data_IF_651291587880
#
_entry.id   IF_651291587880
#
_cell.length_a   1.000
_cell.length_b   1.000
_cell.length_c   1.000
_cell.angle_alpha   90.00
_cell.angle_beta   90.00
_cell.angle_gamma   90.00
#
_symmetry.space_group_name_H-M   'P 1'
#
loop_
_entity.id
_entity.type
_entity.pdbx_description
1 polymer ?
#
# COMPACT_ATOMS: atom_id res chain seq x y z
N UNK A 1 -3.25 -13.30 10.60
CA UNK A 1 -2.51 -12.79 9.46
C UNK A 1 -2.65 -13.74 7.89
N UNK A 2 -2.18 -14.81 7.87
CA UNK A 2 -2.20 -15.23 6.63
C UNK A 2 -3.49 -15.52 5.93
N UNK A 3 -3.90 -16.05 7.11
CA UNK A 3 -5.89 -16.24 6.18
C UNK A 3 -5.79 -14.84 5.14
N UNK A 4 -5.88 -13.78 6.15
CA UNK A 4 -6.20 -12.26 5.33
C UNK A 4 -5.19 -12.24 4.10
N UNK A 5 -4.29 -12.08 4.36
CA UNK A 5 -3.21 -12.20 3.29
C UNK A 5 -3.63 -13.25 2.07
N UNK A 6 -4.04 -14.28 2.07
CA UNK A 6 -4.52 -15.15 1.47
C UNK A 6 -5.98 -14.88 0.44
N UNK A 7 -6.76 -14.14 1.32
CA UNK A 7 -8.00 -13.46 1.03
C UNK A 7 -8.07 -11.93 -0.14
N UNK A 8 -6.30 -11.48 0.40
CA UNK A 8 -5.95 -10.01 -0.14
C UNK A 8 -5.31 -10.60 -1.65
N UNK A 9 -4.47 -11.44 -1.62
CA UNK A 9 -3.82 -12.06 -2.92
C UNK A 9 -4.82 -12.64 -3.85
N UNK A 10 -5.79 -13.16 -3.62
CA UNK A 10 -6.93 -13.86 -4.41
C UNK A 10 -8.01 -12.83 -4.59
N UNK A 11 -8.04 -11.60 -4.32
CA UNK A 11 -8.74 -10.40 -4.19
C UNK A 11 -9.04 -9.61 -5.77
N UNK A 12 -10.45 -8.99 -5.97
CA UNK A 12 -10.12 -8.52 -7.56
C UNK A 12 -9.42 -7.63 -7.58
N UNK A 13 -9.06 -6.70 -6.96
CA UNK A 13 -7.97 -5.48 -6.88
C UNK A 13 -6.64 -6.10 -7.54
N UNK A 14 -6.04 -5.43 -8.63
CA UNK A 14 -4.89 -5.80 -9.17
C UNK A 14 -3.65 -5.91 -8.52
N UNK A 15 -2.74 -6.31 -8.25
CA UNK A 15 -1.35 -6.49 -7.64
C UNK A 15 -0.67 -5.47 -7.96
N UNK A 16 -0.59 -4.64 -8.93
CA UNK A 16 -0.54 -3.64 -9.75
C UNK A 16 -0.38 -2.03 -8.41
N UNK A 17 -1.75 -2.36 -8.00
CA UNK A 17 -1.92 -1.32 -7.61
C UNK A 17 -1.78 -1.76 -5.68
N UNK A 18 -2.43 -2.86 -5.20
CA UNK A 18 -2.32 -3.56 -4.08
C UNK A 18 -0.47 -3.12 -3.71
N UNK A 19 0.36 -3.50 -4.58
CA UNK A 19 1.77 -3.44 -4.08
C UNK A 19 1.92 -1.48 -3.80
N UNK A 20 1.58 -0.91 -4.54
CA UNK A 20 1.60 0.53 -4.46
C UNK A 20 0.61 0.99 -3.34
N UNK A 21 -0.15 0.27 -2.68
CA UNK A 21 -0.99 0.66 -1.80
C UNK A 21 -0.10 0.01 -0.55
N UNK A 22 0.90 -0.91 -0.68
CA UNK A 22 1.54 -1.63 0.14
C UNK A 22 2.57 -0.87 0.63
N UNK A 23 3.54 -0.27 -0.17
CA UNK A 23 4.60 0.08 -0.34
C UNK A 23 3.97 1.71 0.63
N UNK A 24 3.17 2.44 0.11
CA UNK A 24 2.89 3.72 0.72
C UNK A 24 2.89 3.69 1.96
N UNK A 25 1.94 2.92 2.13
CA UNK A 25 1.57 2.32 3.90
C UNK A 25 2.61 2.33 4.91
N UNK A 26 3.49 0.96 4.53
CA UNK A 26 5.27 0.95 4.63
C UNK A 26 5.93 2.15 4.57
N UNK A 27 5.98 3.05 4.02
CA UNK A 27 6.54 4.17 3.98
C UNK A 27 5.96 5.12 5.00
N UNK A 28 4.66 5.17 5.43
CA UNK A 28 3.84 6.05 6.45
C UNK A 28 4.10 5.26 7.92
N UNK A 29 3.90 4.08 7.83
CA UNK A 29 4.52 3.30 9.36
C UNK A 29 6.08 3.04 9.52
N UNK A 30 6.81 3.52 8.34
CA UNK A 30 8.47 3.03 9.42
C UNK A 30 8.70 1.86 8.58
N UNK A 31 7.77 0.72 8.18
CA UNK A 31 8.26 -0.57 8.38
C UNK A 31 9.66 -1.08 7.18
N UNK A 32 11.14 -1.08 7.56
CA UNK A 32 11.83 -1.19 6.57
C UNK A 32 12.04 -2.59 5.98
N UNK A 33 11.42 -3.67 7.12
CA UNK A 33 10.67 -5.14 6.25
C UNK A 33 10.10 -5.07 5.36
N UNK A 34 8.95 -4.33 5.41
CA UNK A 34 7.66 -4.47 5.01
C UNK A 34 8.16 -3.64 3.49
N UNK A 35 8.55 -2.79 3.73
CA UNK A 35 9.56 -1.49 2.54
C UNK A 35 10.20 -1.98 1.47
N UNK A 36 11.35 -2.76 1.72
CA UNK A 36 11.95 -3.63 1.04
C UNK A 36 11.31 -4.76 0.57
N UNK A 37 10.84 -5.37 1.21
CA UNK A 37 10.08 -6.85 0.74
C UNK A 37 9.21 -6.49 -0.47
N UNK A 38 7.64 -5.42 -0.26
CA UNK A 38 7.05 -4.91 -1.12
C UNK A 38 7.84 -4.01 -2.60
N UNK A 39 9.01 -3.47 -2.33
CA UNK A 39 9.36 -2.59 -3.26
C UNK A 39 10.23 -3.93 -4.17
N UNK A 40 10.94 -4.90 -3.87
CA UNK A 40 11.33 -5.81 -4.29
C UNK A 40 9.83 -6.72 -5.73
N UNK A 41 9.17 -6.81 -4.89
CA UNK A 41 7.89 -7.55 -5.41
C UNK A 41 8.02 -6.28 -6.31
N UNK A 42 7.36 -5.50 -6.28
CA UNK A 42 6.87 -4.27 -7.46
C UNK A 42 7.84 -4.24 -8.33
N UNK A 43 9.35 -4.35 -8.51
CA UNK A 43 10.20 -4.42 -9.09
C UNK A 43 10.15 -5.49 -10.03
N UNK A 44 10.07 -6.82 -9.15
CA UNK A 44 9.40 -8.26 -10.08
C UNK A 44 7.94 -8.21 -11.24
N UNK A 45 7.75 -7.38 -10.31
CA UNK A 45 5.71 -7.47 -11.17
C UNK A 45 6.26 -6.51 -12.32
N UNK A 46 7.27 -5.72 -12.85
CA UNK A 46 7.31 -5.01 -13.89
C UNK A 46 7.39 -3.44 -13.18
N UNK A 47 7.35 -3.29 -12.09
CA UNK A 47 6.88 -1.85 -11.90
C UNK A 47 8.52 -0.84 -12.00
N UNK A 48 8.70 0.92 -12.12
CA UNK A 48 9.61 0.82 -12.75
C UNK A 48 10.30 1.74 -11.70
N UNK A 49 11.40 1.74 -11.57
CA UNK A 49 12.42 2.39 -10.20
C UNK A 49 12.12 3.80 -10.57
N UNK A 50 11.67 4.34 -11.59
CA UNK A 50 11.35 5.96 -11.46
C UNK A 50 9.75 6.13 -10.87
N UNK A 51 8.64 5.30 -10.95
CA UNK A 51 7.52 5.49 -10.14
C UNK A 51 7.71 5.01 -9.02
N UNK A 52 8.84 4.16 -8.08
CA UNK A 52 8.75 3.55 -7.10
C UNK A 52 9.92 4.55 -6.13
N UNK A 53 10.47 5.81 -6.58
CA UNK A 53 11.10 6.65 -6.27
C UNK A 53 10.39 8.12 -5.93
N UNK A 54 9.01 7.45 -6.34
CA UNK A 54 8.37 8.94 -6.03
C UNK A 54 6.65 8.66 -5.24
N UNK A 55 6.67 7.37 -5.07
CA UNK A 55 5.04 7.10 -4.53
C UNK A 55 5.22 8.35 -2.98
N UNK A 56 6.52 7.76 -2.51
CA UNK A 56 6.25 9.42 -1.31
C UNK A 56 5.38 10.46 -1.55
N UNK A 57 5.97 10.65 -2.51
CA UNK A 57 5.20 12.02 -3.29
C UNK A 57 4.47 12.05 -4.61
N UNK A 58 3.66 11.32 -4.32
CA UNK A 58 2.93 10.91 -5.73
C UNK A 58 1.95 12.03 -5.81
N UNK A 59 1.49 12.84 -4.99
CA UNK A 59 0.79 14.03 -5.77
C UNK A 59 1.48 14.74 -6.34
N UNK A 60 2.55 15.04 -6.59
CA UNK A 60 3.20 15.79 -6.97
C UNK A 60 3.91 15.48 -8.52
N UNK A 61 3.73 13.78 -8.70
CA UNK A 61 4.20 13.52 -9.74
C UNK A 61 2.98 13.28 -10.67
N UNK A 62 3.46 12.94 -12.30
CA UNK A 62 2.18 13.10 -12.81
C UNK A 62 2.83 11.88 -13.96
N UNK A 63 2.69 10.64 -12.72
CA UNK A 63 3.23 8.87 -13.38
C UNK A 63 2.19 7.93 -12.98
N UNK A 64 1.32 8.15 -12.43
CA UNK A 64 0.53 7.60 -11.73
C UNK A 64 -1.10 8.15 -12.24
N UNK A 65 -2.23 6.87 -12.33
CA UNK A 65 -3.51 6.81 -13.24
C UNK A 65 -4.30 7.21 -11.90
N UNK A 66 -5.58 7.94 -12.34
CA UNK A 66 -6.61 7.97 -11.51
C UNK A 66 -6.59 6.86 -10.46
N UNK A 67 -6.89 5.55 -10.99
CA UNK A 67 -7.52 4.83 -10.69
C UNK A 67 -6.05 4.53 -9.27
N UNK A 68 -4.75 4.68 -9.60
CA UNK A 68 -3.53 4.45 -8.46
C UNK A 68 -3.52 5.48 -7.60
N UNK A 69 -3.82 6.67 -8.12
CA UNK A 69 -4.25 8.06 -6.80
C UNK A 69 -5.07 7.76 -6.61
N UNK A 70 -5.95 7.26 -6.87
CA UNK A 70 -7.15 7.04 -5.75
C UNK A 70 -7.06 5.83 -5.25
N UNK A 71 -6.25 4.75 -4.93
CA UNK A 71 -5.66 3.88 -3.87
C UNK A 71 -4.54 4.46 -3.12
N UNK A 72 -3.90 5.37 -3.99
CA UNK A 72 -3.10 5.80 -2.72
C UNK A 72 -3.37 6.53 -1.79
N UNK A 73 -4.47 7.80 -2.27
CA UNK A 73 -5.28 8.43 -1.15
C UNK A 73 -5.94 7.32 -0.26
N UNK A 74 -6.24 6.51 -0.79
CA UNK A 74 -7.07 5.39 -0.06
C UNK A 74 -6.43 4.99 1.17
N UNK A 75 -4.89 4.31 0.83
CA UNK A 75 -3.90 3.81 1.38
C UNK A 75 -3.19 4.55 3.04
N UNK A 76 -3.19 6.52 2.76
CA UNK A 76 -2.94 6.97 3.40
C UNK A 76 -3.93 7.93 4.24
N UNK A 77 -5.18 7.72 3.89
CA UNK A 77 -6.49 7.71 4.86
C UNK A 77 -6.78 6.74 5.77
N UNK A 78 -6.86 5.22 5.71
CA UNK A 78 -6.94 4.41 6.26
C UNK A 78 -5.83 3.86 6.99
N UNK A 79 -4.44 4.04 7.08
CA UNK A 79 -3.31 3.73 7.60
C UNK A 79 -3.64 4.96 9.15
N UNK A 80 -3.80 6.29 8.26
CA UNK A 80 -3.94 7.27 9.44
C UNK A 80 -5.49 7.43 9.87
N UNK A 81 -5.94 6.56 9.83
CA UNK A 81 -7.90 6.94 10.01
C UNK A 81 -7.94 7.22 11.23
N UNK A 82 -7.59 7.16 12.30
CA UNK A 82 -7.58 7.75 13.52
C UNK A 82 -7.45 9.54 13.52
N UNK A 83 -6.38 9.61 12.82
CA UNK A 83 -6.63 11.56 12.42
C UNK A 83 -7.64 12.08 11.42
N UNK A 84 -7.55 11.03 10.18
CA UNK A 84 -8.08 11.58 8.60
C UNK A 84 -9.47 11.15 8.77
N UNK A 85 -9.92 10.01 9.59
CA UNK A 85 -11.87 9.80 9.60
C UNK A 85 -12.02 9.30 7.72
N UNK A 86 -10.90 9.60 7.32
CA UNK A 86 -11.47 9.00 5.68
C UNK A 86 -11.89 10.28 5.20
N UNK A 87 -11.44 11.15 4.91
CA UNK A 87 -12.33 12.44 4.12
C UNK A 87 -13.38 12.56 2.78
N UNK A 88 -14.11 12.96 2.81
CA UNK A 88 -15.43 12.78 1.69
C UNK A 88 -14.69 12.92 0.27
N UNK A 89 -13.89 13.82 -0.02
CA UNK A 89 -12.89 13.71 -1.41
C UNK A 89 -12.64 12.06 -1.87
N UNK A 90 -11.71 11.85 -0.81
CA UNK A 90 -10.95 10.68 -0.36
C UNK A 90 -12.03 9.31 -0.85
N UNK A 91 -13.09 9.54 0.03
CA UNK A 91 -14.09 8.68 0.07
C UNK A 91 -14.68 8.43 -1.67
N UNK A 92 -14.92 9.38 -2.55
CA UNK A 92 -15.48 9.82 -3.28
C UNK A 92 -14.91 9.32 -4.74
N UNK A 93 -13.65 9.87 -4.67
CA UNK A 93 -12.66 9.12 -5.58
C UNK A 93 -12.34 8.07 -5.69
N UNK A 94 -12.23 7.09 -4.29
CA UNK A 94 -11.98 5.78 -4.51
C UNK A 94 -13.39 5.42 -4.88
N UNK A 95 -14.48 6.10 -5.17
CA UNK A 95 -16.07 5.29 -5.50
C UNK A 95 -15.92 5.52 -7.21
N UNK A 96 -15.77 6.53 -7.26
CA UNK A 96 -15.33 7.03 -8.80
C UNK A 96 -15.02 5.81 -9.78
N UNK A 97 -12.91 5.03 -8.88
CA UNK A 97 -12.59 4.27 -9.72
C UNK A 97 -12.76 3.18 -9.53
N UNK A 98 -13.18 3.05 -8.22
CA UNK A 98 -13.56 1.30 -8.23
C UNK A 98 -14.77 0.90 -7.78
N UNK A 99 -15.36 -0.38 -7.94
CA UNK A 99 -16.54 -1.37 -7.77
C UNK A 99 -16.82 -1.35 -6.07
N UNK A 100 -17.92 -1.47 -4.88
CA UNK A 100 -17.61 -1.82 -3.90
C UNK A 100 -16.75 -2.93 -3.72
N UNK A 101 -16.84 -3.47 -4.35
CA UNK A 101 -16.52 -5.04 -3.92
C UNK A 101 -14.94 -4.81 -4.18
N UNK A 102 -14.29 -4.05 -5.14
CA UNK A 102 -13.11 -3.75 -4.89
C UNK A 102 -12.82 -2.80 -4.04
N UNK A 103 -13.13 -1.83 -3.57
CA UNK A 103 -13.24 -1.14 -2.59
C UNK A 103 -13.31 -1.60 -1.38
N UNK A 104 -13.56 -2.52 -0.93
CA UNK A 104 -13.70 -3.78 0.10
C UNK A 104 -12.44 -4.52 0.44
N UNK A 105 -11.67 -4.92 -1.03
CA UNK A 105 -10.61 -5.27 -1.05
C UNK A 105 -9.83 -4.66 -1.04
N UNK A 106 -9.69 -3.70 -1.60
CA UNK A 106 -8.71 -2.42 -0.96
C UNK A 106 -8.57 -2.13 -0.46
N UNK A 107 -9.31 -1.83 0.74
CA UNK A 107 -9.30 -1.96 2.49
C UNK A 107 -8.81 -2.78 3.15
N UNK A 108 -9.09 -3.76 2.51
CA UNK A 108 -8.67 -5.63 3.16
C UNK A 108 -7.31 -5.34 2.92
N UNK A 109 -6.59 -4.96 1.68
CA UNK A 109 -5.37 -4.97 1.45
C UNK A 109 -4.68 -3.86 2.40
N UNK A 110 -5.29 -2.97 3.02
CA UNK A 110 -4.54 -2.28 3.55
C UNK A 110 -5.38 -2.22 5.11
N UNK A 111 -5.65 -2.93 5.62
CA UNK A 111 -5.77 -3.33 6.85
C UNK A 111 -4.52 -4.30 6.47
N UNK A 112 -4.15 -5.90 6.08
CA UNK A 112 -3.63 -6.36 5.65
C UNK A 112 -2.13 -5.82 6.02
N UNK A 113 -1.41 -4.98 5.24
CA UNK A 113 -0.33 -4.29 4.86
C UNK A 113 0.06 -3.25 6.60
N UNK A 114 -1.10 -2.93 6.94
CA UNK A 114 -1.41 -2.06 8.37
C UNK A 114 -0.70 -3.54 9.87
N UNK A 115 -1.58 -4.12 9.26
CA UNK A 115 -1.36 -5.43 10.22
C UNK A 115 0.33 -5.90 10.39
N UNK A 116 0.66 -6.03 8.97
CA UNK A 116 1.83 -6.85 9.16
C UNK A 116 3.42 -5.45 9.38
N UNK A 117 2.98 -4.32 9.20
CA UNK A 117 3.89 -3.01 9.46
C UNK A 117 3.72 -3.24 10.86
N UNK A 118 2.68 -3.26 11.55
CA UNK A 118 2.64 -3.54 13.24
C UNK A 118 3.38 -4.49 13.90
N UNK A 119 3.30 -5.89 13.53
CA UNK A 119 3.65 -6.90 13.41
C UNK A 119 5.35 -6.92 13.33
N UNK A 120 6.23 -6.41 12.12
CA UNK A 120 7.10 -6.48 11.77
C UNK A 120 7.83 -5.43 12.90
N UNK A 121 7.32 -3.76 12.69
CA UNK A 121 7.28 -2.77 13.69
C UNK A 121 8.02 -3.22 15.36
N UNK A 122 6.84 -3.71 15.71
CA UNK A 122 6.78 -3.82 16.95
C UNK A 122 7.87 -5.09 18.11
N UNK A 123 8.27 -6.31 16.98
CA UNK A 123 8.66 -7.22 17.10
C UNK A 123 10.26 -7.22 16.68
N UNK A 124 10.53 -5.91 15.87
CA UNK A 124 11.94 -5.35 15.18
C UNK A 124 12.63 -6.37 14.57
N UNK A 125 11.60 -7.02 13.41
CA UNK A 125 12.00 -7.51 12.63
C UNK A 125 12.98 -6.71 11.65
N UNK A 126 14.00 -6.92 11.36
CA UNK A 126 14.82 -6.38 9.77
C UNK A 126 14.43 -6.93 8.63
N UNK A 127 14.89 -5.90 7.48
CA UNK A 127 14.59 -6.40 6.23
C UNK A 127 15.77 -7.71 6.13
N UNK A 128 15.72 -8.09 5.15
CA UNK A 128 15.91 -9.91 5.04
C UNK A 128 17.64 -9.06 3.83
N UNK A 129 18.46 -8.34 4.21
CA UNK A 129 19.27 -7.51 3.88
C UNK A 129 21.22 -8.28 4.27
N UNK A 130 21.94 -8.50 2.95
CA UNK A 130 23.25 -8.74 4.01
C UNK A 130 23.72 -7.58 4.62
N UNK A 131 24.21 -7.86 6.16
CA UNK A 131 24.59 -6.77 6.76
C UNK A 131 25.99 -6.62 5.97
N UNK A 132 26.35 -5.32 5.66
CA UNK A 132 27.28 -4.85 6.01
C UNK A 132 28.31 -4.94 7.05
N UNK A 133 29.20 -6.02 7.21
CA UNK A 133 30.31 -5.63 8.67
C UNK A 133 31.30 -4.82 8.13
#
# INVERSE_FOLDING_TARGET
MTALQSYVDGSSVEQSVRLLLAIRASQINGCAFCLHMHMRDARKAGETQERLEVVSAWREAPLFTDRERAALAWAEAVTLVADSHVPDEVYEAARAEFTEQELVDLTMAAVAINGWNRLMVAFRIPPAVARND
#
